data_IF_414688344650
#
_entry.id   IF_414688344650
#
_cell.length_a   1.000
_cell.length_b   1.000
_cell.length_c   1.000
_cell.angle_alpha   90.00
_cell.angle_beta   90.00
_cell.angle_gamma   90.00
#
_symmetry.space_group_name_H-M   'P 1'
#
loop_
_entity.id
_entity.type
_entity.pdbx_description
1 polymer ?
#
# COMPACT_ATOMS: atom_id res chain seq x y z
N UNK A 1 -9.60 -3.17 -28.74
CA UNK A 1 -7.62 -3.63 -29.26
C UNK A 1 -7.68 -4.78 -29.10
N UNK A 2 -7.09 -5.69 -30.10
CA UNK A 2 -6.17 -6.88 -29.42
C UNK A 2 -5.11 -6.54 -28.71
N UNK A 3 -5.16 -7.51 -27.43
CA UNK A 3 -3.72 -7.21 -26.85
C UNK A 3 -3.02 -8.21 -27.73
N UNK A 4 -1.56 -7.35 -27.34
CA UNK A 4 -0.41 -8.61 -28.02
C UNK A 4 -0.08 -9.51 -26.98
N UNK A 5 -0.07 -11.07 -27.90
CA UNK A 5 0.06 -11.86 -27.01
C UNK A 5 1.38 -12.55 -26.72
N UNK A 6 2.81 -11.68 -26.87
CA UNK A 6 3.96 -11.57 -27.38
C UNK A 6 4.59 -10.46 -27.14
N UNK A 7 4.08 -9.73 -25.98
CA UNK A 7 5.36 -8.38 -26.25
C UNK A 7 6.45 -8.36 -25.88
N UNK A 8 7.66 -7.99 -26.64
CA UNK A 8 8.78 -8.33 -26.64
C UNK A 8 9.86 -7.18 -25.30
N UNK A 9 11.03 -7.57 -24.78
CA UNK A 9 11.72 -6.39 -24.64
C UNK A 9 11.59 -4.89 -25.00
N UNK A 10 11.53 -3.72 -24.61
CA UNK A 10 11.57 -2.25 -24.51
C UNK A 10 9.79 -2.31 -25.70
N UNK A 11 9.00 -3.34 -24.84
CA UNK A 11 7.81 -2.84 -25.65
C UNK A 11 6.88 -1.95 -24.98
N UNK A 12 6.73 -0.84 -25.15
CA UNK A 12 6.20 0.44 -25.05
C UNK A 12 4.33 0.69 -25.29
N UNK A 13 3.49 0.61 -24.28
CA UNK A 13 2.21 0.51 -24.24
C UNK A 13 1.82 1.82 -23.84
N UNK A 14 0.93 2.50 -25.06
CA UNK A 14 -0.25 3.60 -24.38
C UNK A 14 -1.36 3.36 -24.53
N UNK A 15 -2.42 3.79 -23.35
CA UNK A 15 -3.67 3.28 -23.26
C UNK A 15 -4.15 4.24 -22.47
N UNK A 16 -5.72 4.92 -23.11
CA UNK A 16 -5.82 5.90 -22.58
C UNK A 16 -7.18 5.41 -22.61
N UNK A 17 -7.67 5.97 -21.14
CA UNK A 17 -9.29 5.66 -20.51
C UNK A 17 -9.83 7.27 -19.80
N UNK A 18 -11.17 6.81 -19.33
CA UNK A 18 -11.90 8.19 -19.10
C UNK A 18 -11.38 9.05 -18.03
N UNK A 19 -10.28 7.79 -17.19
CA UNK A 19 -9.73 8.94 -16.31
C UNK A 19 -7.82 9.36 -16.81
N UNK A 20 -7.53 8.54 -16.84
CA UNK A 20 -6.00 9.33 -17.60
C UNK A 20 -5.78 8.35 -19.02
N UNK A 21 -4.35 8.58 -18.55
CA UNK A 21 -3.31 7.61 -19.96
C UNK A 21 -2.48 6.92 -18.81
N UNK A 22 -2.66 5.58 -19.27
CA UNK A 22 -1.60 4.22 -18.72
C UNK A 22 0.08 4.43 -19.47
N UNK A 23 0.71 4.63 -19.05
CA UNK A 23 2.09 4.28 -20.13
C UNK A 23 3.02 3.15 -19.04
N UNK A 24 3.58 2.33 -20.39
CA UNK A 24 3.84 0.83 -19.57
C UNK A 24 5.49 0.84 -20.60
N UNK A 25 6.45 0.52 -19.64
CA UNK A 25 7.48 0.15 -20.61
C UNK A 25 7.44 -1.56 -20.17
N UNK A 26 7.59 -2.51 -21.00
CA UNK A 26 8.44 -4.19 -20.62
C UNK A 26 9.93 -4.35 -20.72
N UNK A 27 10.48 -4.53 -19.62
CA UNK A 27 11.84 -4.48 -19.49
C UNK A 27 11.97 -5.91 -20.12
N UNK A 28 11.35 -6.74 -19.86
CA UNK A 28 11.44 -8.22 -20.16
C UNK A 28 10.28 -8.81 -19.99
N UNK A 29 9.72 -9.69 -20.83
CA UNK A 29 8.63 -10.65 -20.69
C UNK A 29 9.27 -12.21 -21.50
N UNK A 30 8.31 -12.97 -20.65
CA UNK A 30 7.81 -14.39 -21.56
C UNK A 30 6.27 -14.56 -21.70
N UNK A 31 5.96 -14.61 -22.89
CA UNK A 31 4.43 -15.21 -22.88
C UNK A 31 3.36 -14.27 -22.16
N UNK A 32 2.23 -13.40 -22.71
CA UNK A 32 0.94 -13.37 -22.78
C UNK A 32 -0.14 -14.57 -22.49
N UNK A 33 -1.09 -14.78 -21.28
CA UNK A 33 -1.59 -15.34 -21.39
C UNK A 33 -3.16 -15.16 -22.03
N UNK A 34 -3.98 -15.66 -22.28
CA UNK A 34 -5.36 -14.89 -23.37
C UNK A 34 -6.12 -14.41 -22.43
N UNK A 35 -5.95 -14.79 -21.10
CA UNK A 35 -6.65 -13.55 -20.30
C UNK A 35 -5.91 -12.27 -19.32
N UNK A 36 -4.93 -11.77 -19.97
CA UNK A 36 -4.20 -10.66 -19.85
C UNK A 36 -2.63 -11.13 -18.83
N UNK A 37 -2.76 -12.23 -18.16
CA UNK A 37 -1.44 -12.43 -17.34
C UNK A 37 -0.51 -12.63 -18.01
N UNK A 38 0.22 -12.20 -18.09
CA UNK A 38 2.52 -12.45 -18.56
C UNK A 38 2.96 -13.60 -17.61
N UNK A 39 3.35 -14.65 -18.32
CA UNK A 39 4.12 -15.70 -17.47
C UNK A 39 5.27 -15.15 -16.46
N UNK A 40 6.02 -14.57 -17.32
CA UNK A 40 7.24 -13.40 -16.29
C UNK A 40 6.73 -12.30 -17.40
N UNK A 41 6.83 -10.80 -16.19
CA UNK A 41 7.31 -9.79 -16.61
C UNK A 41 8.22 -8.96 -15.61
N UNK A 42 8.98 -8.15 -16.53
CA UNK A 42 9.68 -7.08 -15.45
C UNK A 42 8.80 -5.88 -16.07
N UNK A 43 8.59 -4.39 -15.47
CA UNK A 43 7.88 -3.81 -16.24
C UNK A 43 7.44 -2.73 -15.40
N UNK A 44 8.00 -1.04 -15.83
CA UNK A 44 7.92 0.01 -15.25
C UNK A 44 6.80 0.48 -15.99
N UNK A 45 6.00 1.26 -15.17
CA UNK A 45 4.61 2.07 -15.65
C UNK A 45 4.46 3.11 -14.77
N UNK A 46 3.39 4.36 -15.32
CA UNK A 46 3.09 5.27 -14.96
C UNK A 46 1.20 5.58 -15.43
N UNK A 47 0.78 6.22 -14.33
CA UNK A 47 -0.55 6.27 -14.80
C UNK A 47 -0.74 8.11 -15.01
N UNK A 48 -1.00 8.67 -15.93
CA UNK A 48 -1.22 10.13 -15.72
C UNK A 48 -2.54 10.42 -15.86
N UNK A 49 -2.99 10.64 -14.49
CA UNK A 49 -4.16 11.17 -14.19
C UNK A 49 -4.82 12.47 -14.53
N UNK A 50 -6.21 12.61 -15.31
CA UNK A 50 -6.45 13.84 -15.46
C UNK A 50 -7.60 14.30 -14.46
N UNK A 51 -7.11 15.48 -13.44
CA UNK A 51 -7.73 16.17 -12.58
C UNK A 51 -8.31 17.56 -13.57
N UNK A 52 -9.20 17.96 -13.06
CA UNK A 52 -9.98 19.40 -13.47
C UNK A 52 -8.83 20.65 -13.52
N UNK A 53 -8.24 20.49 -12.29
CA UNK A 53 -7.19 21.41 -12.35
C UNK A 53 -5.56 21.46 -12.46
N UNK A 54 -5.66 20.04 -12.31
CA UNK A 54 -3.99 19.19 -12.35
C UNK A 54 -3.52 17.58 -13.10
N UNK A 55 -2.15 17.41 -13.46
CA UNK A 55 -1.81 16.78 -13.96
C UNK A 55 -1.55 15.45 -12.58
N UNK A 56 -1.65 14.10 -12.27
CA UNK A 56 -1.18 13.49 -11.22
C UNK A 56 -0.21 12.53 -11.92
N UNK A 57 0.46 11.54 -11.37
CA UNK A 57 1.38 10.95 -11.55
C UNK A 57 1.76 9.61 -10.39
N UNK A 58 1.20 8.42 -10.82
CA UNK A 58 1.04 7.13 -10.07
C UNK A 58 2.31 6.85 -10.69
N UNK A 59 3.36 6.07 -10.25
CA UNK A 59 4.73 5.52 -10.48
C UNK A 59 4.36 4.34 -10.16
N UNK A 60 4.70 3.32 -11.18
CA UNK A 60 4.64 1.39 -10.45
C UNK A 60 5.61 1.11 -11.11
N UNK A 61 6.69 0.79 -10.44
CA UNK A 61 7.76 -0.62 -10.75
C UNK A 61 6.97 -1.53 -10.84
N UNK A 62 6.76 -3.03 -11.08
CA UNK A 62 6.54 -4.21 -10.78
C UNK A 62 7.35 -5.19 -11.53
N UNK A 63 7.53 -6.24 -10.66
CA UNK A 63 8.32 -7.75 -11.21
C UNK A 63 7.30 -8.69 -10.85
N UNK A 64 7.24 -9.13 -11.99
CA UNK A 64 5.95 -10.62 -11.87
C UNK A 64 6.45 -11.97 -12.52
N UNK A 65 6.50 -13.04 -11.90
CA UNK A 65 6.90 -13.73 -11.86
C UNK A 65 5.62 -15.36 -11.66
N UNK A 66 5.19 -15.22 -12.81
CA UNK A 66 3.70 -16.12 -13.26
C UNK A 66 4.50 -17.41 -13.72
N UNK A 67 5.10 -18.36 -12.94
CA UNK A 67 5.78 -19.65 -13.78
C UNK A 67 4.32 -20.86 -13.27
N UNK A 68 3.70 -20.90 -14.56
CA UNK A 68 2.10 -21.89 -14.57
C UNK A 68 2.09 -22.04 -12.65
N UNK A 69 0.98 -21.28 -12.54
CA UNK A 69 -0.16 -21.52 -11.36
C UNK A 69 0.90 -21.89 -9.93
N UNK A 70 2.16 -20.90 -9.81
CA UNK A 70 2.53 -20.58 -8.50
C UNK A 70 1.55 -19.81 -7.90
N UNK A 71 0.82 -20.31 -7.30
CA UNK A 71 -0.40 -19.97 -6.38
C UNK A 71 0.07 -18.50 -4.89
N UNK A 72 1.58 -19.82 -4.62
CA UNK A 72 2.22 -19.05 -3.56
C UNK A 72 2.05 -20.60 -2.07
N UNK A 73 1.74 -21.62 -2.75
CA UNK A 73 1.03 -22.64 -1.70
C UNK A 73 2.78 -23.01 -1.06
N UNK A 74 2.87 -23.61 0.08
CA UNK A 74 4.22 -24.90 0.58
C UNK A 74 5.32 -23.75 0.58
N UNK A 75 5.31 -22.58 0.82
CA UNK A 75 6.15 -21.97 1.20
C UNK A 75 7.12 -22.08 2.79
N UNK A 76 6.37 -22.92 3.67
CA UNK A 76 7.10 -23.04 4.54
C UNK A 76 6.54 -22.50 5.66
N UNK A 77 7.77 -21.80 6.56
CA UNK A 77 7.54 -20.39 7.44
C UNK A 77 7.67 -19.33 6.71
N UNK A 78 6.88 -18.51 7.47
CA UNK A 78 7.23 -17.03 7.43
C UNK A 78 8.89 -16.64 7.74
N UNK A 79 9.26 -17.11 7.94
CA UNK A 79 10.98 -17.01 8.43
C UNK A 79 12.21 -17.04 7.09
N UNK A 80 11.45 -18.36 5.92
CA UNK A 80 11.44 -18.71 5.12
C UNK A 80 11.08 -17.63 3.92
N UNK A 81 9.89 -17.30 3.96
CA UNK A 81 9.78 -16.26 2.86
C UNK A 81 10.23 -15.37 3.24
N UNK A 82 10.46 -14.54 4.46
CA UNK A 82 11.80 -12.96 4.81
C UNK A 82 12.87 -13.81 4.41
N UNK A 83 13.55 -14.49 4.50
CA UNK A 83 14.79 -15.09 3.77
C UNK A 83 15.42 -14.56 2.43
N UNK A 84 13.94 -15.19 1.48
CA UNK A 84 14.02 -14.47 -0.04
C UNK A 84 13.59 -13.38 0.02
N UNK A 85 12.76 -12.97 0.34
CA UNK A 85 12.60 -11.35 0.40
C UNK A 85 13.31 -10.12 0.72
N UNK A 86 14.06 -10.27 1.51
CA UNK A 86 15.36 -9.56 2.29
C UNK A 86 16.32 -9.82 1.51
N UNK A 87 16.39 -11.12 0.72
CA UNK A 87 18.02 -10.95 -0.01
C UNK A 87 17.34 -9.80 -1.23
N UNK A 88 16.24 -9.82 -2.21
CA UNK A 88 15.75 -9.08 -3.19
C UNK A 88 15.63 -7.77 -2.59
N UNK A 89 15.11 -7.64 -1.72
CA UNK A 89 14.83 -5.79 -1.12
C UNK A 89 16.58 -5.07 -0.93
N UNK A 90 17.12 -5.85 -0.05
CA UNK A 90 17.91 -5.55 0.17
C UNK A 90 19.12 -5.11 -0.77
N UNK A 91 19.07 -5.76 -2.06
CA UNK A 91 19.76 -5.76 -3.22
C UNK A 91 19.36 -4.57 -4.20
N UNK A 92 18.44 -4.14 -3.94
CA UNK A 92 17.34 -3.34 -4.87
C UNK A 92 17.17 -2.06 -4.04
N UNK A 93 16.53 -2.04 -2.80
CA UNK A 93 15.82 -1.33 -2.21
C UNK A 93 16.53 -0.80 -0.75
N UNK A 94 17.96 -0.77 -0.57
CA UNK A 94 18.57 -0.97 0.58
C UNK A 94 17.92 0.00 1.54
N UNK A 95 17.21 0.82 1.45
CA UNK A 95 16.60 1.59 2.41
C UNK A 95 15.33 1.49 2.66
N UNK A 96 14.84 0.67 2.20
CA UNK A 96 13.61 -0.35 2.58
C UNK A 96 13.56 -1.54 3.54
N UNK A 97 13.11 -1.35 4.98
CA UNK A 97 13.44 -2.53 6.31
C UNK A 97 11.82 -3.34 5.77
N UNK A 98 11.76 -4.40 5.82
CA UNK A 98 10.99 -5.71 7.10
C UNK A 98 9.75 -5.21 7.73
N UNK A 99 8.52 -4.63 7.66
CA UNK A 99 7.95 -3.96 8.35
C UNK A 99 6.68 -5.02 9.07
N UNK A 100 5.51 -5.86 8.34
CA UNK A 100 4.86 -6.21 8.73
C UNK A 100 4.54 -7.90 7.26
N UNK A 101 4.35 -8.90 7.51
CA UNK A 101 3.86 -9.78 6.61
C UNK A 101 2.28 -10.22 7.01
N UNK A 102 1.47 -10.37 5.52
CA UNK A 102 0.25 -10.28 5.60
C UNK A 102 0.15 -11.67 5.29
N UNK A 103 -0.99 -12.40 5.87
CA UNK A 103 -0.44 -14.09 5.28
C UNK A 103 -2.24 -14.09 4.66
N UNK A 104 -3.00 -12.85 4.39
CA UNK A 104 -4.48 -13.32 3.84
C UNK A 104 -4.39 -12.82 2.29
N UNK A 105 -3.36 -12.90 1.54
CA UNK A 105 -3.20 -12.27 0.40
C UNK A 105 -4.53 -12.70 -0.74
N UNK A 106 -5.11 -13.35 -0.33
CA UNK A 106 -6.66 -13.70 -1.48
C UNK A 106 -7.48 -12.80 -1.72
N UNK A 107 -6.97 -11.19 -0.82
CA UNK A 107 -8.62 -10.00 -0.90
C UNK A 107 -7.06 -9.25 -1.19
N UNK A 108 -6.10 -9.09 -1.01
CA UNK A 108 -5.34 -7.75 -1.28
C UNK A 108 -5.25 -7.09 -2.44
N UNK A 109 -4.99 -5.76 -2.86
CA UNK A 109 -5.14 -5.14 -4.15
C UNK A 109 -3.70 -5.35 -4.91
N UNK A 110 -3.72 -5.16 -6.25
CA UNK A 110 -2.42 -5.30 -7.15
C UNK A 110 -1.50 -7.20 -6.68
N UNK A 111 -2.58 -7.70 -6.19
CA UNK A 111 -1.99 -9.26 -6.46
C UNK A 111 -1.91 -9.45 -8.30
N UNK A 112 -1.27 -10.22 -8.31
CA UNK A 112 -0.47 -10.17 -9.48
C UNK A 112 -1.59 -12.08 -10.45
N UNK A 113 -2.03 -12.84 -9.17
CA UNK A 113 -2.91 -13.67 -9.99
C UNK A 113 -4.36 -13.67 -9.15
N UNK A 114 -5.50 -13.39 -9.66
CA UNK A 114 -7.09 -13.96 -9.09
C UNK A 114 -7.73 -15.25 -9.19
N UNK A 115 -6.40 -16.42 -9.60
CA UNK A 115 -6.99 -17.28 -9.57
C UNK A 115 -6.26 -18.31 -8.08
N UNK A 116 -7.23 -19.24 -7.42
CA UNK A 116 -6.63 -19.93 -6.11
C UNK A 116 -7.66 -19.26 -5.45
N UNK A 117 -7.81 -20.25 -3.98
CA UNK A 117 -8.38 -20.30 -2.79
C UNK A 117 -7.04 -19.71 -1.46
N UNK A 118 -7.77 -19.05 -0.51
CA UNK A 118 -6.56 -19.02 0.65
C UNK A 118 -6.03 -20.10 1.21
N UNK A 119 -5.74 -21.32 0.99
CA UNK A 119 -4.77 -21.97 1.03
C UNK A 119 -3.95 -22.38 -0.23
N UNK A 120 -4.16 -21.44 -1.06
CA UNK A 120 -3.08 -21.21 -2.28
C UNK A 120 -1.86 -20.06 -2.15
N UNK A 121 -2.41 -19.52 -1.51
CA UNK A 121 -1.62 -18.05 -1.37
C UNK A 121 -0.57 -18.61 -0.21
N UNK A 122 0.73 -17.53 -0.26
CA UNK A 122 1.95 -17.90 0.26
C UNK A 122 1.78 -16.39 0.68
N UNK A 123 2.78 -15.83 1.67
CA UNK A 123 2.98 -14.28 2.13
C UNK A 123 3.43 -13.43 1.26
N UNK A 124 2.58 -11.92 1.69
CA UNK A 124 3.25 -10.70 1.08
C UNK A 124 3.45 -10.26 2.43
N UNK A 125 4.86 -9.72 2.06
CA UNK A 125 5.86 -9.02 2.64
C UNK A 125 5.80 -7.51 2.66
N UNK A 126 5.86 -6.57 3.52
CA UNK A 126 5.38 -5.40 3.46
C UNK A 126 6.88 -4.57 3.59
N UNK A 127 7.66 -3.61 2.94
CA UNK A 127 8.49 -2.90 3.61
C UNK A 127 8.56 -1.77 3.91
N UNK A 128 9.05 -0.82 4.22
CA UNK A 128 9.12 0.77 4.33
C UNK A 128 10.19 1.11 5.19
N UNK A 129 10.32 2.86 4.38
CA UNK A 129 11.60 3.44 4.78
C UNK A 129 11.30 3.52 6.39
N UNK A 130 12.61 3.25 6.97
CA UNK A 130 13.22 4.15 8.40
C UNK A 130 13.77 5.12 8.48
N UNK A 131 13.21 6.15 9.17
CA UNK A 131 13.88 7.57 9.55
C UNK A 131 13.92 7.63 11.14
N UNK A 132 14.88 7.75 11.55
CA UNK A 132 15.47 8.09 12.79
C UNK A 132 14.73 7.10 14.06
N UNK A 133 14.52 5.35 13.03
CA UNK A 133 14.40 4.23 13.64
C UNK A 133 12.90 4.31 13.84
N UNK A 134 12.04 5.61 13.39
CA UNK A 134 10.58 5.57 13.15
C UNK A 134 9.95 5.10 11.82
N UNK A 135 9.30 3.95 11.43
CA UNK A 135 8.54 3.73 10.35
C UNK A 135 8.03 4.61 9.30
N UNK A 136 7.84 4.71 8.23
CA UNK A 136 6.82 5.53 7.50
C UNK A 136 5.70 4.43 7.44
N UNK A 137 4.50 4.58 8.19
CA UNK A 137 3.89 3.28 8.54
C UNK A 137 3.19 2.58 7.53
N UNK A 138 3.38 1.62 6.96
CA UNK A 138 2.50 1.09 5.31
C UNK A 138 1.18 0.29 6.48
N UNK A 139 0.17 1.18 5.53
CA UNK A 139 -1.51 0.60 6.08
C UNK A 139 -1.84 0.35 4.53
N UNK A 140 -3.29 -0.58 4.88
CA UNK A 140 -3.88 -1.21 3.70
C UNK A 140 -4.40 -0.02 3.20
N UNK A 141 -5.37 1.15 3.56
CA UNK A 141 -6.43 1.76 3.73
C UNK A 141 -5.62 2.96 1.87
N UNK A 142 -4.43 3.09 2.16
CA UNK A 142 -3.65 3.76 1.65
C UNK A 142 -3.64 3.81 -0.19
N UNK A 143 -4.61 4.60 -0.84
CA UNK A 143 -5.09 4.72 -2.03
C UNK A 143 -6.21 3.84 -2.41
N UNK A 144 -6.88 3.89 -0.88
CA UNK A 144 -8.49 2.34 -1.53
C UNK A 144 -9.60 3.69 -2.24
N UNK A 145 -9.20 5.25 -1.54
CA UNK A 145 -10.44 6.15 -2.08
C UNK A 145 -10.38 6.18 -3.81
N UNK A 146 -11.13 5.19 -4.74
CA UNK A 146 -10.85 5.92 -6.06
C UNK A 146 -11.87 6.83 -6.09
N UNK A 147 -12.21 7.68 -5.05
CA UNK A 147 -13.28 8.62 -5.36
C UNK A 147 -12.55 9.86 -5.56
N UNK A 148 -12.75 9.54 -7.07
CA UNK A 148 -12.71 10.99 -7.78
C UNK A 148 -13.54 11.90 -7.22
N UNK A 149 -13.78 13.03 -6.11
CA UNK A 149 -14.96 14.26 -5.78
C UNK A 149 -13.76 15.20 -6.33
N UNK A 150 -13.91 16.51 -6.66
CA UNK A 150 -13.94 17.56 -7.09
C UNK A 150 -12.53 17.83 -6.38
N UNK A 151 -12.55 17.57 -5.65
CA UNK A 151 -11.75 18.59 -4.47
C UNK A 151 -10.71 17.52 -3.53
N UNK A 152 -10.37 16.18 -3.94
CA UNK A 152 -9.32 15.32 -3.59
C UNK A 152 -8.88 14.09 -4.28
N UNK A 153 -8.03 14.76 -4.74
CA UNK A 153 -7.09 12.77 -5.31
C UNK A 153 -6.80 11.90 -4.54
N UNK A 154 -6.31 10.93 -4.34
CA UNK A 154 -5.94 9.68 -3.89
C UNK A 154 -4.22 9.79 -3.87
N UNK A 155 -3.89 10.25 -2.28
CA UNK A 155 -2.63 10.35 -2.07
C UNK A 155 -1.55 9.10 -2.68
N UNK A 156 -0.09 9.48 -3.48
CA UNK A 156 0.23 8.56 -3.91
C UNK A 156 1.55 8.02 -3.01
N UNK A 157 0.99 7.09 -2.08
CA UNK A 157 1.67 6.58 -0.62
C UNK A 157 2.55 5.44 -1.81
N UNK A 158 4.18 5.52 -1.23
CA UNK A 158 4.73 4.50 -1.45
C UNK A 158 4.48 3.44 -1.26
N UNK A 159 4.91 2.46 -1.48
CA UNK A 159 4.16 1.05 -1.06
C UNK A 159 5.29 0.36 -1.34
N UNK A 160 6.23 -0.51 -0.86
CA UNK A 160 6.85 -1.75 -1.11
C UNK A 160 6.44 -3.03 -1.10
N UNK A 161 6.06 -4.31 -1.51
CA UNK A 161 5.75 -5.47 -0.64
C UNK A 161 6.38 -6.62 -2.04
N UNK A 162 6.67 -7.83 -1.64
CA UNK A 162 7.34 -8.67 -1.93
C UNK A 162 6.11 -9.78 -1.90
N UNK A 163 5.76 -10.63 -2.77
CA UNK A 163 4.95 -11.79 -2.76
C UNK A 163 6.23 -13.57 -2.62
N UNK A 164 5.69 -13.93 -1.78
CA UNK A 164 6.77 -15.61 -1.92
C UNK A 164 5.93 -16.52 -2.00
N UNK A 165 6.23 -17.89 -2.82
CA UNK A 165 5.63 -18.81 -2.73
C UNK A 165 6.75 -19.84 -2.41
N UNK A 166 6.31 -21.12 -2.91
CA UNK A 166 6.97 -22.38 -2.86
C UNK A 166 8.39 -22.42 -3.48
N UNK A 167 8.04 -21.70 -5.11
CA UNK A 167 8.84 -21.87 -5.75
C UNK A 167 9.99 -20.11 -5.85
N UNK A 168 9.69 -19.60 -4.40
CA UNK A 168 9.85 -18.10 -4.28
C UNK A 168 9.52 -16.85 -4.70
N UNK A 169 10.55 -15.46 -4.80
CA UNK A 169 9.80 -14.86 -5.21
C UNK A 169 8.88 -14.61 -6.63
N UNK A 170 7.27 -14.31 -6.21
CA UNK A 170 7.07 -14.26 -7.91
C UNK A 170 5.85 -13.23 -8.18
N UNK A 171 6.37 -12.12 -7.15
CA UNK A 171 5.90 -10.40 -7.24
C UNK A 171 6.80 -9.51 -6.33
N UNK A 172 7.06 -8.63 -7.25
CA UNK A 172 7.74 -7.18 -5.81
C UNK A 172 7.12 -6.48 -6.87
N UNK A 173 6.25 -5.63 -6.18
CA UNK A 173 5.82 -4.41 -6.64
C UNK A 173 6.20 -3.79 -5.55
N UNK A 174 6.71 -2.00 -6.48
CA UNK A 174 7.17 -1.13 -5.72
C UNK A 174 6.25 0.11 -5.99
N UNK A 175 5.21 0.79 -5.63
CA UNK A 175 4.32 1.79 -5.85
C UNK A 175 4.98 3.49 -5.54
N UNK A 176 4.61 4.34 -5.93
CA UNK A 176 4.75 5.61 -6.32
C UNK A 176 6.43 6.06 -5.30
N UNK A 177 7.22 5.54 -5.52
CA UNK A 177 8.61 5.39 -4.99
C UNK A 177 9.27 7.01 -4.74
N UNK A 178 9.64 7.18 -3.85
CA UNK A 178 9.59 8.72 -2.82
C UNK A 178 11.34 8.78 -2.79
N UNK A 179 11.74 9.90 -3.24
CA UNK A 179 13.00 10.44 -2.44
C UNK A 179 13.04 11.32 -1.47
N UNK A 180 13.41 10.78 -0.35
CA UNK A 180 13.58 11.64 1.02
C UNK A 180 14.74 12.64 1.01
N UNK A 181 13.83 13.74 1.16
CA UNK A 181 13.99 15.28 0.72
C UNK A 181 14.70 15.83 2.06
N UNK A 182 14.87 16.93 2.74
CA UNK A 182 14.98 17.70 3.29
C UNK A 182 14.47 17.80 4.78
N UNK A 183 15.17 17.64 5.77
CA UNK A 183 14.30 17.37 7.39
C UNK A 183 13.22 19.24 6.94
N UNK A 184 11.98 19.37 7.11
CA UNK A 184 11.53 20.84 7.13
C UNK A 184 11.70 20.70 8.73
N UNK A 185 11.61 20.09 9.62
CA UNK A 185 11.80 20.53 11.27
C UNK A 185 12.47 19.37 12.16
N UNK A 186 13.39 19.97 12.39
CA UNK A 186 14.66 19.17 13.46
C UNK A 186 14.07 18.54 14.80
N UNK A 187 13.47 19.32 15.55
CA UNK A 187 12.88 19.03 16.99
C UNK A 187 11.11 19.96 16.43
N UNK A 188 10.44 18.90 17.03
CA UNK A 188 8.80 18.78 16.85
C UNK A 188 8.41 18.02 18.48
N UNK A 189 8.09 19.04 18.73
CA UNK A 189 7.08 18.47 20.37
C UNK A 189 6.08 17.69 19.72
N UNK A 190 5.93 16.27 20.49
CA UNK A 190 4.84 15.05 20.30
C UNK A 190 4.16 15.69 21.72
N UNK A 191 2.73 15.39 21.68
CA UNK A 191 1.75 15.04 21.67
C UNK A 191 2.10 13.70 22.97
N UNK A 192 2.28 13.74 23.95
CA UNK A 192 1.86 13.00 25.73
C UNK A 192 1.12 11.46 25.15
N UNK A 193 1.34 10.49 25.38
CA UNK A 193 0.56 9.75 24.71
C UNK A 193 -0.62 9.17 25.29
N UNK A 194 -0.99 9.99 26.58
CA UNK A 194 -2.05 9.99 27.18
C UNK A 194 -3.18 11.31 26.84
N UNK A 195 -2.43 12.16 26.03
CA UNK A 195 -3.14 13.34 25.21
C UNK A 195 -3.71 12.43 23.73
N UNK A 196 -2.69 11.79 23.06
CA UNK A 196 -3.38 11.03 22.01
C UNK A 196 -4.09 9.69 22.43
N UNK A 197 -4.24 9.58 23.27
CA UNK A 197 -5.43 8.59 24.13
C UNK A 197 -6.49 8.71 24.20
N UNK A 198 -6.81 10.14 24.76
CA UNK A 198 -8.12 10.79 25.39
C UNK A 198 -8.33 11.40 23.69
N UNK A 199 -7.66 11.67 23.02
CA UNK A 199 -8.27 11.89 21.33
C UNK A 199 -8.79 10.75 20.80
N UNK A 200 -8.31 10.03 20.77
CA UNK A 200 -8.83 8.52 20.12
C UNK A 200 -10.13 8.27 21.19
N UNK A 201 -9.98 8.32 22.09
CA UNK A 201 -11.86 7.69 22.89
C UNK A 201 -12.61 8.96 23.01
N UNK A 202 -12.36 10.19 22.44
CA UNK A 202 -13.40 10.97 22.21
C UNK A 202 -13.74 10.91 20.68
N UNK A 203 -12.96 10.21 19.47
CA UNK A 203 -13.43 10.00 18.32
C UNK A 203 -14.04 9.14 17.41
N UNK A 204 -13.05 8.12 18.17
CA UNK A 204 -13.25 6.74 17.69
C UNK A 204 -15.06 6.70 17.76
N UNK A 205 -15.89 6.57 18.54
CA UNK A 205 -17.20 6.73 18.66
C UNK A 205 -18.09 7.41 18.02
N UNK A 206 -17.46 8.47 17.39
CA UNK A 206 -18.35 9.40 16.49
C UNK A 206 -17.90 8.75 14.53
N UNK A 207 -16.56 8.62 15.07
CA UNK A 207 -16.10 8.55 13.35
C UNK A 207 -17.27 6.58 13.20
N UNK A 208 -17.72 6.01 14.24
CA UNK A 208 -18.67 4.70 13.88
C UNK A 208 -19.77 4.69 14.48
N UNK A 209 -20.34 6.10 14.58
CA UNK A 209 -21.79 6.67 15.24
C UNK A 209 -22.42 5.89 14.06
N UNK A 210 -22.65 5.83 12.92
CA UNK A 210 -23.06 5.72 12.05
C UNK A 210 -23.46 4.36 11.98
N UNK A 211 -22.84 3.60 11.99
CA UNK A 211 -23.37 1.93 12.69
C UNK A 211 -23.75 2.01 14.26
N UNK A 212 -24.03 2.70 14.67
CA UNK A 212 -24.67 2.53 16.42
C UNK A 212 -25.77 1.54 16.43
N UNK A 213 -26.84 1.66 15.23
CA UNK A 213 -27.83 0.65 15.32
C UNK A 213 -27.18 -0.45 14.82
N UNK A 214 -26.21 -0.80 14.53
CA UNK A 214 -26.06 -2.36 13.72
C UNK A 214 -25.60 -3.01 15.03
N UNK A 215 -26.01 -4.54 15.05
CA UNK A 215 -25.79 -5.36 15.79
C UNK A 215 -24.24 -5.98 16.27
N UNK A 216 -23.98 -6.17 17.14
CA UNK A 216 -22.45 -6.74 17.52
C UNK A 216 -21.61 -5.47 16.67
N UNK A 217 -21.45 -3.79 16.80
CA UNK A 217 -20.47 -3.45 16.56
C UNK A 217 -19.30 -3.23 17.65
N UNK A 218 -17.76 -3.14 17.34
CA UNK A 218 -17.08 -3.57 18.20
C UNK A 218 -15.97 -3.46 17.71
N UNK A 219 -15.14 -2.46 18.02
CA UNK A 219 -13.41 -2.15 17.57
C UNK A 219 -12.55 -2.68 18.71
N UNK A 220 -11.30 -3.11 18.19
CA UNK A 220 -10.74 -3.93 19.07
C UNK A 220 -8.72 -3.49 18.46
N UNK A 221 -8.39 -2.53 19.04
CA UNK A 221 -6.95 -2.22 18.68
C UNK A 221 -6.24 -3.18 19.55
N UNK A 222 -5.27 -3.56 18.60
CA UNK A 222 -4.57 -4.72 18.96
C UNK A 222 -3.02 -4.14 18.98
N UNK A 223 -2.41 -3.16 18.93
CA UNK A 223 -1.16 -2.40 18.38
C UNK A 223 -1.59 -0.28 18.02
N UNK A 224 -0.58 0.18 18.62
CA UNK A 224 -0.49 1.22 18.69
C UNK A 224 0.63 2.39 18.68
N UNK A 225 0.89 2.39 16.89
CA UNK A 225 1.72 2.83 16.83
C UNK A 225 2.50 4.39 15.95
N UNK A 226 4.11 4.73 16.98
CA UNK A 226 4.26 5.72 16.20
C UNK A 226 4.75 5.78 14.56
N UNK A 227 4.47 6.43 13.44
CA UNK A 227 5.23 6.16 12.34
C UNK A 227 4.91 7.36 11.98
N UNK A 228 5.26 7.76 10.70
CA UNK A 228 5.52 8.53 9.48
C UNK A 228 3.87 8.87 9.10
N UNK A 229 2.96 9.63 8.12
CA UNK A 229 2.62 9.61 6.80
C UNK A 229 2.93 10.61 5.84
N UNK A 230 2.46 10.17 4.81
CA UNK A 230 2.79 10.50 3.60
C UNK A 230 2.01 11.89 3.66
N UNK A 231 1.88 13.09 3.41
CA UNK A 231 0.69 14.11 3.67
C UNK A 231 1.28 14.88 1.92
N UNK A 232 0.15 15.57 1.08
CA UNK A 232 0.36 16.40 0.43
C UNK A 232 0.91 17.67 0.52
N UNK A 233 1.86 18.49 0.07
CA UNK A 233 2.17 19.83 0.58
C UNK A 233 1.07 20.99 -0.40
N UNK A 234 0.49 21.43 0.30
CA UNK A 234 -0.75 22.01 -0.21
C UNK A 234 -0.12 23.33 -1.18
N UNK A 235 0.97 23.56 -1.16
CA UNK A 235 1.59 24.74 -2.11
C UNK A 235 2.61 23.74 -3.41
N UNK A 236 2.97 22.86 -2.82
CA UNK A 236 3.29 22.06 -3.69
C UNK A 236 2.92 20.72 -4.03
N UNK A 237 2.18 20.25 -4.80
CA UNK A 237 0.94 18.78 -5.34
C UNK A 237 2.04 17.71 -5.53
N UNK A 238 3.30 18.08 -6.27
CA UNK A 238 4.34 17.02 -6.74
C UNK A 238 5.03 16.40 -5.74
N UNK A 239 5.01 16.80 -4.45
CA UNK A 239 5.98 17.00 -2.91
C UNK A 239 4.78 16.61 -1.86
N UNK A 240 5.46 15.75 -1.00
CA UNK A 240 4.88 15.07 0.29
C UNK A 240 5.54 15.30 1.87
N UNK A 241 5.01 15.93 2.97
CA UNK A 241 5.62 16.25 3.94
C UNK A 241 5.49 14.69 4.73
N UNK A 242 6.34 14.22 5.20
CA UNK A 242 6.17 12.77 6.59
C UNK A 242 5.81 14.04 7.54
N UNK A 243 4.88 12.92 8.24
CA UNK A 243 4.19 13.92 9.53
C UNK A 243 4.14 12.78 10.49
N UNK A 244 4.79 12.70 11.80
CA UNK A 244 4.64 11.67 12.60
C UNK A 244 2.97 11.98 12.73
N UNK A 245 2.99 10.61 12.98
CA UNK A 245 1.62 10.45 13.18
C UNK A 245 1.26 8.95 14.29
N UNK A 246 0.26 9.09 15.45
CA UNK A 246 -0.30 7.36 15.80
C UNK A 246 -1.43 7.13 15.36
N UNK A 247 -1.04 5.54 15.09
CA UNK A 247 -2.01 5.30 14.21
C UNK A 247 -2.54 3.54 14.86
N UNK A 248 -4.08 3.77 15.19
CA UNK A 248 -4.51 2.99 15.97
C UNK A 248 -4.96 1.44 14.94
N UNK A 249 -4.07 0.39 14.99
CA UNK A 249 -4.08 -0.79 14.16
C UNK A 249 -4.78 -1.53 15.11
N UNK A 250 -5.91 -2.31 14.24
CA UNK A 250 -6.82 -3.04 15.00
C UNK A 250 -7.74 -3.85 13.35
N UNK A 251 -9.09 -4.12 14.29
CA UNK A 251 -10.21 -4.63 13.80
C UNK A 251 -11.08 -4.06 14.23
N UNK A 252 -12.12 -4.22 13.42
CA UNK A 252 -13.96 -3.64 13.62
C UNK A 252 -14.91 -5.03 12.87
N UNK A 253 -15.82 -4.86 14.00
CA UNK A 253 -17.10 -5.54 13.81
C UNK A 253 -18.40 -4.81 13.46
N UNK A 254 -19.14 -4.99 12.32
CA UNK A 254 -19.91 -4.08 12.27
C UNK A 254 -21.28 -4.94 11.89
N UNK A 255 -22.59 -5.16 12.15
CA UNK A 255 -23.49 -5.68 11.65
C UNK A 255 -22.52 -7.41 11.95
N UNK A 256 -22.92 -7.65 10.39
CA UNK A 256 -22.55 -9.25 9.88
C UNK A 256 -21.10 -8.99 9.65
N UNK A 257 -20.50 -7.74 9.01
CA UNK A 257 -19.00 -7.19 8.58
C UNK A 257 -17.85 -7.12 9.67
N UNK A 258 -16.65 -8.15 9.06
CA UNK A 258 -16.13 -7.94 9.80
C UNK A 258 -14.50 -7.81 8.71
N UNK A 259 -13.88 -6.65 9.40
CA UNK A 259 -12.78 -6.17 9.11
C UNK A 259 -11.55 -6.24 9.69
N UNK A 260 -10.53 -6.85 9.50
CA UNK A 260 -9.25 -7.28 9.98
C UNK A 260 -8.08 -7.90 8.94
N UNK A 261 -8.23 -6.69 8.38
CA UNK A 261 -7.14 -6.72 7.05
C UNK A 261 -6.13 -6.17 7.87
N UNK A 262 -4.70 -6.85 7.72
CA UNK A 262 -3.18 -6.60 7.82
C UNK A 262 -2.95 -5.15 7.89
N UNK A 263 -2.53 -4.89 9.08
CA UNK A 263 -2.13 -2.86 9.48
C UNK A 263 -3.50 -1.77 9.06
N UNK A 264 -4.45 -2.27 9.32
CA UNK A 264 -5.44 -1.53 9.13
C UNK A 264 -5.89 -0.65 10.20
N UNK A 265 -5.59 0.75 9.87
CA UNK A 265 -5.31 2.19 11.00
C UNK A 265 -7.13 2.73 11.40
N UNK A 266 -7.49 1.97 12.23
CA UNK A 266 -8.99 2.12 12.70
C UNK A 266 -9.36 4.20 13.39
N UNK A 267 -7.90 4.59 13.31
CA UNK A 267 -7.56 5.77 13.74
C UNK A 267 -6.44 5.98 13.61
N UNK A 268 -6.52 7.41 12.45
CA UNK A 268 -4.76 7.97 13.00
C UNK A 268 -4.44 9.17 13.35
N UNK A 269 -4.10 9.93 14.16
CA UNK A 269 -4.10 11.34 14.92
C UNK A 269 -2.45 11.62 14.54
N UNK A 270 -2.54 12.96 14.46
CA UNK A 270 -1.50 13.78 14.30
C UNK A 270 -0.64 14.04 15.39
N UNK A 271 0.88 13.37 15.59
CA UNK A 271 1.49 13.29 16.61
C UNK A 271 1.94 14.51 17.43
N UNK A 272 2.09 15.65 16.59
CA UNK A 272 2.41 17.42 17.01
C UNK A 272 1.12 17.73 17.65
N UNK A 273 -0.44 17.89 16.92
CA UNK A 273 -1.17 18.71 17.13
C UNK A 273 -2.69 18.42 17.83
N UNK A 274 -2.88 16.85 17.48
CA UNK A 274 -3.92 16.28 17.59
C UNK A 274 -4.71 15.84 17.05
N UNK A 275 -4.47 16.42 15.83
CA UNK A 275 -5.63 16.34 14.43
C UNK A 275 -5.88 15.25 14.11
N UNK A 276 -7.01 14.98 13.71
CA UNK A 276 -7.64 13.33 13.09
C UNK A 276 -7.77 13.50 11.96
N UNK A 277 -6.27 12.66 10.94
CA UNK A 277 -6.40 12.26 9.86
C UNK A 277 -7.45 10.90 9.13
N UNK A 278 -7.69 11.12 8.32
CA UNK A 278 -8.45 10.45 7.67
C UNK A 278 -7.53 9.43 6.38
N UNK A 279 -6.90 8.79 6.28
CA UNK A 279 -5.50 8.37 5.73
C UNK A 279 -6.44 7.39 4.22
N UNK A 280 -7.25 7.40 3.86
CA UNK A 280 -7.89 7.09 2.75
C UNK A 280 -7.62 9.13 1.61
N UNK A 281 -7.62 9.91 2.20
CA UNK A 281 -7.60 10.97 1.61
C UNK A 281 -6.46 12.10 2.02
N UNK A 282 -5.75 11.55 3.18
CA UNK A 282 -4.72 12.44 3.77
C UNK A 282 -5.15 13.77 4.59
N UNK A 283 -6.03 14.20 5.38
CA UNK A 283 -6.50 15.01 6.18
C UNK A 283 -7.86 15.07 6.82
#
# INVERSE_FOLDING_TARGET
MALDESPEPDYHSHRDTDAGTNHLIMIASKRMYKKSLAEKNISASYFKLFAPHEVYYFNNLNFIVKEGYNRGRDVGTLDRARELADAVVQRFFPDMVFYVADTKMEVLPGRASIHGGPPDYGYRLYYCRMLSGIPVTPVLQEGAAMAMDNYSYAINYEQLYVDVGQNGVFQINYQNPLRVGKTLQDHVSLLRFSQVLDVFAKVVPLKYAVSESEPNNGIQVNRVVLGYMQLQMKDNPNRYQLVPVWDFIGSRTIGQEYCNETNDSLLTINAIDGTVIDRDYGY
#
